data_IF_969902048494
#
_entry.id   IF_969902048494
#
_cell.length_a   1.000
_cell.length_b   1.000
_cell.length_c   1.000
_cell.angle_alpha   90.00
_cell.angle_beta   90.00
_cell.angle_gamma   90.00
#
_symmetry.space_group_name_H-M   'P 1'
#
loop_
_entity.id
_entity.type
_entity.pdbx_description
1 polymer ?
#
# COMPACT_ATOMS: atom_id res chain seq x y z
N UNK A 1 11.49 3.15 15.96
CA UNK A 1 12.84 3.03 15.11
C UNK A 1 12.94 4.69 14.42
N UNK A 2 14.26 4.74 14.30
CA UNK A 2 14.54 5.68 13.44
C UNK A 2 14.83 5.39 12.03
N UNK A 3 14.31 5.76 11.21
CA UNK A 3 15.09 5.04 9.69
C UNK A 3 16.34 5.72 9.76
N UNK A 4 17.50 4.96 8.79
CA UNK A 4 18.88 5.26 8.31
C UNK A 4 18.93 6.54 7.47
N UNK A 5 18.04 6.50 6.58
CA UNK A 5 17.71 7.37 5.69
C UNK A 5 16.87 7.76 4.87
N UNK A 6 16.18 8.89 4.20
CA UNK A 6 15.15 9.40 3.75
C UNK A 6 15.27 9.89 2.19
N UNK A 7 14.30 9.39 1.36
CA UNK A 7 14.33 10.00 0.11
C UNK A 7 12.89 10.37 -0.35
N UNK A 8 12.70 11.27 -1.29
CA UNK A 8 11.76 11.97 -2.07
C UNK A 8 11.24 10.87 -2.69
N UNK A 9 9.34 10.57 -2.78
CA UNK A 9 8.79 9.55 -3.16
C UNK A 9 9.15 10.16 -4.82
N UNK A 10 9.52 11.35 -5.60
CA UNK A 10 9.78 11.53 -6.84
C UNK A 10 10.53 10.42 -7.24
N UNK A 11 11.00 9.67 -6.90
CA UNK A 11 12.48 8.83 -7.35
C UNK A 11 11.50 7.47 -8.18
N UNK A 12 9.90 7.70 -7.28
CA UNK A 12 9.14 6.56 -8.05
C UNK A 12 8.92 6.25 -9.24
N UNK A 13 8.98 7.34 -10.04
CA UNK A 13 9.16 8.14 -11.70
C UNK A 13 10.35 7.95 -12.20
N UNK A 14 11.49 7.12 -11.54
CA UNK A 14 12.47 7.54 -12.22
C UNK A 14 12.53 5.65 -11.81
N UNK A 15 12.86 5.01 -13.28
CA UNK A 15 12.78 3.60 -13.51
C UNK A 15 14.37 2.56 -13.25
N UNK A 16 15.39 3.51 -13.32
CA UNK A 16 16.48 3.08 -12.87
C UNK A 16 16.54 3.04 -11.33
N UNK A 17 16.22 4.22 -10.76
CA UNK A 17 16.23 3.97 -9.37
C UNK A 17 14.91 2.87 -8.13
N UNK A 18 13.58 2.52 -9.26
CA UNK A 18 13.01 1.70 -8.98
C UNK A 18 14.03 0.00 -9.32
N UNK A 19 14.28 -0.05 -10.45
CA UNK A 19 14.86 -1.33 -10.71
C UNK A 19 16.18 -1.81 -9.35
N UNK A 20 17.13 -0.80 -9.23
CA UNK A 20 18.20 -0.61 -8.46
C UNK A 20 17.22 -1.36 -6.87
N UNK A 21 16.59 -0.34 -6.06
CA UNK A 21 16.07 -0.74 -5.56
C UNK A 21 15.02 -2.36 -5.32
N UNK A 22 14.37 -2.30 -6.33
CA UNK A 22 13.65 -3.95 -6.49
C UNK A 22 14.73 -5.01 -6.64
N UNK A 23 15.61 -4.69 -7.02
CA UNK A 23 17.12 -5.83 -6.97
C UNK A 23 17.50 -5.55 -5.81
N UNK A 24 17.66 -4.80 -4.83
CA UNK A 24 18.36 -4.79 -3.32
C UNK A 24 17.19 -5.70 -2.98
N UNK A 25 16.10 -6.05 -3.08
CA UNK A 25 14.82 -6.77 -2.24
C UNK A 25 15.38 -8.29 -2.41
N UNK A 26 16.33 -8.97 -3.13
CA UNK A 26 16.79 -10.05 -3.79
C UNK A 26 17.69 -10.29 -1.79
N UNK A 27 17.74 -9.06 -1.39
CA UNK A 27 18.71 -9.64 -0.32
C UNK A 27 17.83 -9.65 1.19
N UNK A 28 16.84 -9.15 1.01
CA UNK A 28 16.03 -9.73 1.70
C UNK A 28 14.95 -11.05 1.54
N UNK A 29 14.60 -11.10 0.34
CA UNK A 29 13.55 -12.74 -0.25
C UNK A 29 14.82 -13.41 -0.78
N UNK A 30 15.49 -13.20 -1.51
CA UNK A 30 16.38 -14.38 -2.35
C UNK A 30 16.46 -13.77 -3.71
N UNK A 31 17.03 -14.40 -4.38
CA UNK A 31 16.61 -14.59 -5.76
C UNK A 31 15.31 -14.85 -6.18
N UNK A 32 14.24 -14.17 -7.23
CA UNK A 32 13.34 -14.49 -7.52
C UNK A 32 12.98 -13.82 -9.06
N UNK A 33 11.61 -14.24 -9.91
CA UNK A 33 11.40 -13.48 -10.93
C UNK A 33 11.33 -12.22 -10.57
N UNK A 34 11.57 -11.35 -11.44
CA UNK A 34 11.00 -9.69 -11.23
C UNK A 34 10.29 -9.37 -10.80
N UNK A 35 8.95 -9.76 -11.46
CA UNK A 35 7.87 -9.25 -11.01
C UNK A 35 7.56 -9.84 -10.07
N UNK A 36 7.59 -11.08 -9.13
CA UNK A 36 7.93 -11.76 -7.67
C UNK A 36 8.49 -10.59 -6.62
N UNK A 37 9.73 -10.32 -7.00
CA UNK A 37 10.58 -9.35 -6.08
C UNK A 37 9.64 -7.86 -6.41
N UNK A 38 9.19 -7.20 -7.39
CA UNK A 38 8.56 -6.09 -7.67
C UNK A 38 7.13 -6.02 -7.03
N UNK A 39 6.22 -6.78 -6.99
CA UNK A 39 5.45 -7.55 -6.24
C UNK A 39 5.26 -7.64 -5.48
N UNK A 40 6.24 -7.93 -4.23
CA UNK A 40 6.74 -8.06 -2.35
C UNK A 40 6.84 -6.76 -2.02
N UNK A 41 7.74 -5.84 -2.91
CA UNK A 41 8.22 -4.67 -2.93
C UNK A 41 7.20 -3.57 -2.54
N UNK A 42 6.25 -3.49 -3.95
CA UNK A 42 5.23 -2.53 -3.81
C UNK A 42 4.43 -2.64 -2.84
N UNK A 43 4.46 -3.83 -2.57
CA UNK A 43 3.41 -4.30 -1.22
C UNK A 43 3.65 -4.05 -0.13
N UNK A 44 5.22 -3.48 0.17
CA UNK A 44 5.43 -2.68 1.23
C UNK A 44 5.24 -1.13 1.41
N UNK A 45 5.90 -0.80 -0.07
CA UNK A 45 5.92 0.59 -0.50
C UNK A 45 4.62 1.12 -0.38
N UNK A 46 3.27 0.82 -0.81
CA UNK A 46 2.49 0.78 -0.68
C UNK A 46 1.14 1.45 0.39
N UNK A 47 1.79 0.67 1.42
CA UNK A 47 1.37 0.88 2.41
C UNK A 47 1.93 2.10 3.51
N UNK A 48 3.17 2.14 3.68
CA UNK A 48 3.68 3.44 3.62
C UNK A 48 3.80 4.61 3.35
N UNK A 49 3.14 4.44 1.55
CA UNK A 49 3.36 5.80 1.13
C UNK A 49 1.50 6.48 1.05
N UNK A 50 0.61 5.86 1.15
CA UNK A 50 -0.93 6.31 1.31
C UNK A 50 -1.14 6.40 2.92
N UNK A 51 -0.18 6.29 3.99
CA UNK A 51 -0.33 6.34 5.37
C UNK A 51 -0.74 7.99 5.21
N UNK A 52 0.29 8.83 5.60
CA UNK A 52 -0.09 10.31 5.83
C UNK A 52 -1.44 10.77 5.62
N UNK A 53 -1.63 10.81 4.46
CA UNK A 53 -2.63 11.56 3.91
C UNK A 53 -4.19 10.64 4.52
N UNK A 54 -4.07 9.35 4.88
CA UNK A 54 -5.46 8.56 5.63
C UNK A 54 -5.59 8.80 6.83
N UNK A 55 -4.37 8.71 7.78
CA UNK A 55 -4.34 9.01 9.32
C UNK A 55 -5.06 10.48 9.33
N UNK A 56 -4.82 11.63 8.28
CA UNK A 56 -5.53 12.61 8.53
C UNK A 56 -6.89 12.84 8.31
N UNK A 57 -7.60 12.45 7.10
CA UNK A 57 -8.69 12.15 6.40
C UNK A 57 -9.31 11.15 7.73
N UNK A 58 -9.05 10.52 8.23
CA UNK A 58 -9.72 9.43 9.55
C UNK A 58 -9.90 10.26 10.37
N UNK A 59 -9.36 11.31 10.99
CA UNK A 59 -9.23 12.08 11.94
C UNK A 59 -9.71 13.33 11.85
N UNK A 60 -10.20 14.13 10.48
CA UNK A 60 -10.94 14.64 10.30
C UNK A 60 -9.51 16.47 10.47
N UNK A 61 -8.30 15.61 10.52
CA UNK A 61 -7.23 17.14 10.66
C UNK A 61 -7.49 17.65 9.52
N UNK A 62 -7.63 19.19 9.63
CA UNK A 62 -7.41 19.74 8.50
C UNK A 62 -5.80 20.55 8.81
N UNK A 63 -4.93 20.74 7.83
CA UNK A 63 -4.79 20.44 6.53
C UNK A 63 -4.61 19.13 6.29
N UNK A 64 -5.26 18.41 5.56
CA UNK A 64 -4.98 16.71 4.63
C UNK A 64 -3.22 16.68 4.43
N UNK A 65 -3.17 16.12 4.84
CA UNK A 65 -1.21 15.83 4.20
C UNK A 65 -1.36 15.42 2.39
N UNK A 66 -0.39 16.22 1.55
CA UNK A 66 -0.66 15.68 0.41
C UNK A 66 0.00 14.66 -0.17
N UNK A 67 -0.41 13.61 -0.85
CA UNK A 67 0.00 12.39 -1.16
C UNK A 67 0.67 12.54 -1.97
N UNK A 68 0.98 13.68 -2.98
CA UNK A 68 1.39 13.78 -4.13
C UNK A 68 2.76 12.92 -4.08
N UNK A 69 3.85 12.57 -4.84
CA UNK A 69 5.08 12.38 -4.95
C UNK A 69 5.98 13.56 -4.62
N UNK A 70 5.98 14.33 -4.75
CA UNK A 70 6.48 15.53 -4.64
C UNK A 70 6.74 16.31 -3.08
N UNK A 71 5.24 15.60 -2.30
CA UNK A 71 5.38 16.24 -1.63
C UNK A 71 5.44 15.01 0.01
N UNK A 72 5.70 13.87 -0.84
CA UNK A 72 6.32 12.63 0.22
C UNK A 72 7.86 12.26 0.79
N UNK A 73 8.43 12.09 1.30
CA UNK A 73 9.13 11.40 1.67
C UNK A 73 9.17 10.20 2.44
N UNK A 74 10.29 9.55 1.71
CA UNK A 74 9.75 7.98 2.04
C UNK A 74 11.08 7.78 3.14
N UNK A 75 11.19 6.91 4.45
CA UNK A 75 11.91 6.86 5.27
C UNK A 75 12.23 5.12 4.65
N UNK A 76 13.79 4.81 5.18
CA UNK A 76 13.94 3.60 4.66
C UNK A 76 14.92 2.95 5.82
N UNK A 77 15.53 1.75 5.92
CA UNK A 77 16.26 1.27 6.17
C UNK A 77 17.56 1.18 5.67
N UNK A 78 18.63 0.69 6.13
CA UNK A 78 20.01 0.35 5.10
C UNK A 78 19.43 -0.94 4.02
N UNK A 79 18.72 -1.85 4.82
CA UNK A 79 18.34 -3.17 4.42
C UNK A 79 17.20 -2.73 2.69
N UNK A 80 17.01 -1.67 2.99
CA UNK A 80 15.83 -1.53 1.77
C UNK A 80 14.29 -1.65 2.34
N UNK A 81 14.29 -1.87 3.67
CA UNK A 81 12.84 -1.89 4.06
C UNK A 81 12.45 -0.36 4.05
N UNK A 82 10.79 -0.41 4.46
CA UNK A 82 10.27 0.79 4.27
C UNK A 82 9.65 1.07 5.77
N UNK A 83 10.07 2.19 6.72
CA UNK A 83 9.94 2.28 7.96
C UNK A 83 8.31 3.31 7.79
N UNK A 84 8.46 4.00 7.02
CA UNK A 84 7.51 4.89 7.40
C UNK A 84 7.37 5.78 5.65
N UNK A 85 6.31 6.63 5.70
CA UNK A 85 6.33 8.11 4.91
C UNK A 85 5.89 9.60 5.71
N UNK A 86 6.33 10.82 5.68
CA UNK A 86 5.73 11.53 5.41
C UNK A 86 5.77 12.61 4.50
N UNK A 87 4.37 13.63 4.85
CA UNK A 87 3.99 14.72 4.20
C UNK A 87 4.81 16.06 4.53
N UNK A 88 5.42 16.82 3.14
CA UNK A 88 6.07 17.76 3.52
C UNK A 88 5.11 19.01 3.26
N UNK A 89 3.78 18.67 2.72
CA UNK A 89 2.53 19.87 2.51
C UNK A 89 1.34 19.45 2.81
N UNK A 90 0.89 20.40 2.96
CA UNK A 90 -0.66 20.40 2.73
C UNK A 90 -0.97 20.48 1.62
N UNK A 91 -2.58 19.62 1.59
CA UNK A 91 -3.53 19.88 0.88
C UNK A 91 -4.55 20.27 0.80
N UNK A 92 -4.97 21.06 -0.09
CA UNK A 92 -6.02 22.02 -0.06
C UNK A 92 -7.22 21.41 -0.18
N UNK A 93 -8.19 21.35 -0.15
CA UNK A 93 -9.28 21.07 -0.63
C UNK A 93 -9.98 19.80 -0.16
N UNK A 94 -10.75 18.62 -0.88
CA UNK A 94 -11.45 17.75 0.36
C UNK A 94 -11.19 16.09 -0.14
N UNK A 95 -11.86 15.31 -0.43
CA UNK A 95 -12.15 14.18 -0.89
C UNK A 95 -11.93 14.05 -2.38
N UNK A 96 -11.77 14.95 -3.69
CA UNK A 96 -11.99 15.28 -4.95
C UNK A 96 -10.56 15.47 -5.07
N UNK A 97 -9.72 16.79 -4.52
CA UNK A 97 -8.63 16.98 -4.61
C UNK A 97 -7.38 16.09 -3.96
N UNK A 98 -8.02 15.19 -3.01
CA UNK A 98 -7.47 13.89 -2.31
C UNK A 98 -6.81 13.02 -3.50
N UNK A 99 -8.07 12.49 -3.98
CA UNK A 99 -8.40 11.45 -5.08
C UNK A 99 -7.60 11.51 -5.89
N UNK A 100 -7.84 12.86 -6.73
CA UNK A 100 -6.69 13.26 -8.04
C UNK A 100 -5.57 12.85 -7.60
N UNK A 101 -4.80 13.73 -6.71
CA UNK A 101 -3.71 13.94 -5.93
C UNK A 101 -2.69 12.05 -5.82
N UNK A 102 -3.82 11.10 -5.21
CA UNK A 102 -3.58 9.93 -4.92
C UNK A 102 -3.34 8.82 -6.41
N UNK A 103 -4.46 9.58 -7.40
CA UNK A 103 -4.68 9.22 -8.53
C UNK A 103 -3.25 9.00 -9.28
N UNK A 104 -2.65 10.53 -9.31
CA UNK A 104 -1.38 10.42 -10.12
C UNK A 104 -0.10 10.31 -9.66
N UNK A 105 -0.15 10.20 -7.85
CA UNK A 105 1.00 9.39 -7.18
C UNK A 105 1.22 7.91 -7.54
N UNK A 106 0.14 7.13 -7.28
CA UNK A 106 -0.30 5.64 -7.33
C UNK A 106 0.21 5.22 -8.96
N UNK A 107 -0.92 5.98 -9.97
CA UNK A 107 -0.68 6.12 -11.16
C UNK A 107 0.66 6.09 -11.67
N UNK A 108 1.33 6.65 -11.37
CA UNK A 108 3.22 7.34 -12.00
C UNK A 108 4.28 5.15 -11.21
N UNK A 109 3.34 5.15 -9.91
CA UNK A 109 4.35 4.37 -9.13
C UNK A 109 3.55 3.23 -9.89
N UNK A 110 2.82 2.69 -9.75
CA UNK A 110 2.48 1.37 -10.56
C UNK A 110 2.82 0.75 -12.14
N UNK A 111 2.60 1.84 -13.01
CA UNK A 111 3.31 2.60 -14.21
C UNK A 111 4.44 1.98 -14.55
N UNK A 112 5.29 2.97 -13.86
CA UNK A 112 7.26 2.64 -13.23
C UNK A 112 7.78 1.32 -12.81
N UNK A 113 6.61 0.56 -11.75
CA UNK A 113 7.12 -0.82 -11.27
C UNK A 113 6.73 -1.95 -12.22
N UNK A 114 5.76 -1.66 -12.58
CA UNK A 114 4.67 -3.12 -13.84
C UNK A 114 6.32 -2.61 -15.34
N UNK A 115 6.76 -1.07 -15.70
CA UNK A 115 7.39 -1.33 -16.72
C UNK A 115 8.82 -1.72 -16.40
N UNK A 116 9.19 -1.72 -15.21
CA UNK A 116 10.65 -2.12 -14.89
C UNK A 116 10.60 -4.00 -14.24
N UNK A 117 9.50 -4.35 -14.01
CA UNK A 117 9.42 -5.99 -13.65
C UNK A 117 8.48 -6.62 -14.66
N UNK A 118 7.73 -6.24 -15.20
CA UNK A 118 6.43 -6.67 -16.27
C UNK A 118 5.57 -7.49 -15.49
N UNK A 119 4.96 -6.65 -13.68
CA UNK A 119 4.36 -7.05 -12.89
C UNK A 119 2.95 -6.42 -13.73
N UNK A 120 1.70 -6.78 -13.69
CA UNK A 120 0.60 -6.08 -14.16
C UNK A 120 0.00 -5.56 -13.33
N UNK A 121 -0.20 -4.46 -14.22
CA UNK A 121 -0.59 -2.94 -13.31
C UNK A 121 -2.16 -3.16 -12.83
N UNK A 122 -3.21 -3.68 -12.69
CA UNK A 122 -3.93 -4.48 -12.25
C UNK A 122 -4.01 -4.74 -10.92
N UNK A 123 -3.06 -6.00 -10.82
CA UNK A 123 -2.41 -6.41 -9.65
C UNK A 123 -1.63 -5.95 -8.66
N UNK A 124 -0.99 -4.85 -9.40
CA UNK A 124 -0.27 -3.41 -8.57
C UNK A 124 -1.53 -2.91 -8.36
N UNK A 125 -2.25 -2.47 -8.80
CA UNK A 125 -3.36 -1.71 -8.21
C UNK A 125 -4.32 -2.59 -7.38
N UNK A 126 -4.54 -3.39 -7.44
CA UNK A 126 -5.43 -4.29 -6.25
C UNK A 126 -5.00 -4.34 -4.73
N UNK A 127 -3.60 -3.81 -5.01
CA UNK A 127 -2.20 -4.36 -3.61
C UNK A 127 -2.43 -2.86 -3.66
N UNK A 128 -2.10 -2.02 -3.84
CA UNK A 128 -2.71 -0.57 -3.49
C UNK A 128 -4.38 -0.42 -2.73
N UNK A 129 -4.77 -0.67 -3.06
CA UNK A 129 -6.75 -0.86 -2.97
C UNK A 129 -6.54 -1.65 -1.42
N UNK A 130 -5.78 -2.55 -1.29
CA UNK A 130 -5.51 -3.44 -0.33
C UNK A 130 -4.97 -2.48 0.90
N UNK A 131 -3.54 -1.49 0.35
CA UNK A 131 -3.28 -1.06 1.70
C UNK A 131 -3.92 0.01 1.83
N UNK A 132 -4.20 0.58 0.97
CA UNK A 132 -5.48 2.12 1.97
C UNK A 132 -6.57 1.26 2.72
N UNK A 133 -7.08 -0.11 2.89
CA UNK A 133 -8.25 -0.12 3.48
C UNK A 133 -7.28 -0.95 4.53
N UNK A 134 -6.36 -1.34 4.76
CA UNK A 134 -5.53 -1.32 6.01
C UNK A 134 -5.28 -0.39 6.47
N UNK A 135 -4.50 0.78 5.90
CA UNK A 135 -3.92 1.86 6.60
C UNK A 135 -5.40 2.72 7.19
N UNK A 136 -6.45 2.84 6.63
CA UNK A 136 -7.79 2.75 7.20
C UNK A 136 -7.90 2.35 8.41
N UNK A 137 -7.79 0.93 8.26
CA UNK A 137 -8.18 -0.14 9.17
C UNK A 137 -7.52 0.24 11.00
N UNK A 138 -6.01 0.52 10.52
CA UNK A 138 -5.07 1.14 11.69
C UNK A 138 -5.22 2.24 12.44
N UNK A 139 -6.36 3.28 11.90
CA UNK A 139 -6.92 4.49 12.46
C UNK A 139 -7.76 4.05 13.35
N UNK A 140 -7.90 4.82 14.57
CA UNK A 140 -8.65 4.64 16.07
C UNK A 140 -10.21 4.36 15.51
N UNK A 141 -10.84 4.67 14.18
CA UNK A 141 -12.68 4.60 14.05
C UNK A 141 -12.81 3.93 12.64
N UNK A 142 -12.74 2.57 13.45
CA UNK A 142 -12.73 1.80 12.16
C UNK A 142 -14.00 1.70 11.01
N UNK A 143 -15.30 2.43 11.47
CA UNK A 143 -16.78 2.29 11.00
C UNK A 143 -16.26 3.45 9.52
N UNK A 144 -15.69 4.65 10.54
CA UNK A 144 -15.93 5.77 9.71
C UNK A 144 -15.11 5.16 8.88
N UNK A 145 -13.58 4.77 8.80
CA UNK A 145 -12.39 4.13 8.01
C UNK A 145 -13.28 3.50 7.00
N UNK A 146 -13.93 2.42 6.96
CA UNK A 146 -14.51 1.56 6.07
C UNK A 146 -15.61 2.51 5.11
N UNK A 147 -16.39 3.53 5.93
CA UNK A 147 -17.45 4.20 5.15
C UNK A 147 -16.63 5.14 4.23
N UNK A 148 -15.48 5.52 4.41
CA UNK A 148 -14.50 6.53 3.59
C UNK A 148 -13.44 5.27 2.86
N UNK A 149 -13.39 4.27 2.46
CA UNK A 149 -12.63 3.64 1.68
C UNK A 149 -13.33 3.66 0.35
N UNK A 150 -14.57 3.36 -0.01
CA UNK A 150 -15.21 3.21 -1.31
C UNK A 150 -15.04 4.85 -1.87
N UNK A 151 -15.29 5.37 -1.53
CA UNK A 151 -15.79 7.26 -1.54
C UNK A 151 -14.28 7.49 -2.46
N UNK A 152 -12.98 6.98 -1.32
CA UNK A 152 -11.74 7.72 -1.62
C UNK A 152 -11.19 6.68 -2.98
N UNK A 153 -11.58 5.12 -3.02
CA UNK A 153 -10.96 4.72 -3.98
C UNK A 153 -11.84 5.15 -5.54
N UNK A 154 -13.29 5.68 -5.49
CA UNK A 154 -13.39 6.12 -6.21
C UNK A 154 -12.92 7.45 -6.79
N UNK A 155 -12.44 8.45 -5.93
CA UNK A 155 -12.00 9.65 -6.31
C UNK A 155 -10.97 9.28 -6.33
N UNK A 156 -9.83 8.34 -6.72
CA UNK A 156 -8.90 8.21 -7.14
C UNK A 156 -8.59 7.71 -8.85
N UNK A 157 -9.57 7.34 -9.58
CA UNK A 157 -9.99 7.10 -10.60
C UNK A 157 -9.15 6.22 -11.49
N UNK A 158 -8.73 5.75 -10.89
CA UNK A 158 -7.57 4.38 -11.52
C UNK A 158 -8.51 3.24 -12.02
N UNK A 159 -9.85 3.05 -12.27
CA UNK A 159 -10.52 1.92 -11.60
C UNK A 159 -9.83 0.57 -10.76
N UNK A 160 -9.25 1.49 -9.79
CA UNK A 160 -9.42 0.27 -8.93
C UNK A 160 -9.76 -0.81 -8.35
N UNK A 161 -10.28 -1.95 -7.74
CA UNK A 161 -11.27 -2.67 -7.51
C UNK A 161 -11.77 -2.09 -6.15
N UNK A 162 -13.07 -2.71 -5.67
CA UNK A 162 -13.75 -1.78 -4.83
C UNK A 162 -13.00 -2.61 -3.35
N UNK A 163 -12.69 -1.58 -2.67
CA UNK A 163 -12.30 -2.48 -1.04
C UNK A 163 -13.10 -3.00 -0.26
N UNK A 164 -12.63 -4.25 0.03
CA UNK A 164 -13.64 -5.41 0.87
C UNK A 164 -13.17 -5.48 2.25
N UNK A 165 -14.34 -5.17 3.22
CA UNK A 165 -13.84 -5.32 4.74
C UNK A 165 -14.82 -6.94 5.02
N UNK A 166 -14.25 -7.57 5.93
CA UNK A 166 -14.98 -8.94 6.77
C UNK A 166 -14.81 -8.43 8.41
N UNK A 167 -15.71 -8.69 9.06
CA UNK A 167 -15.20 -9.14 10.89
C UNK A 167 -15.27 -10.25 11.09
N UNK A 168 -14.17 -10.17 12.34
CA UNK A 168 -13.91 -11.73 12.92
C UNK A 168 -14.33 -10.81 14.05
N UNK A 169 -15.58 -11.48 15.08
CA UNK A 169 -16.29 -10.91 15.95
C UNK A 169 -16.82 -9.41 15.75
N UNK A 170 -16.05 -8.52 16.65
CA UNK A 170 -15.51 -7.11 16.28
C UNK A 170 -14.84 -6.80 15.83
N UNK A 171 -14.34 -7.50 15.50
CA UNK A 171 -12.47 -6.94 14.81
C UNK A 171 -12.63 -6.85 13.57
N UNK A 172 -12.76 -5.51 12.58
CA UNK A 172 -12.64 -5.42 11.29
C UNK A 172 -11.49 -5.73 10.92
N UNK A 173 -11.52 -6.60 9.38
CA UNK A 173 -10.33 -7.01 8.32
C UNK A 173 -10.70 -6.71 7.01
N UNK A 174 -9.20 -6.31 6.59
CA UNK A 174 -9.57 -6.17 4.63
C UNK A 174 -9.77 -7.78 4.26
N UNK A 175 -10.64 -8.21 3.34
CA UNK A 175 -10.58 -8.87 2.62
C UNK A 175 -9.86 -8.99 1.24
N UNK A 176 -8.83 -9.19 1.40
CA UNK A 176 -7.98 -9.02 0.51
C UNK A 176 -7.96 -9.13 -0.93
N UNK A 177 -8.62 -9.05 -1.72
CA UNK A 177 -7.99 -9.06 -3.57
C UNK A 177 -6.60 -9.02 -3.95
N UNK A 178 -5.72 -8.89 -3.42
CA UNK A 178 -4.63 -8.78 -3.53
C UNK A 178 -3.28 -9.64 -2.98
N UNK A 179 -2.13 -10.55 -4.25
CA UNK A 179 -1.46 -11.53 -3.42
C UNK A 179 -0.34 -10.40 -3.55
N UNK A 180 0.55 -10.45 -2.66
CA UNK A 180 1.72 -10.16 -2.52
C UNK A 180 2.95 -11.00 -2.86
N UNK A 181 2.53 -11.85 -3.34
CA UNK A 181 3.53 -13.08 -3.53
C UNK A 181 4.57 -13.63 -2.99
N UNK A 182 4.57 -12.99 -1.62
CA UNK A 182 5.56 -13.87 -0.72
C UNK A 182 6.34 -15.35 -0.89
N UNK A 183 5.02 -16.15 -1.01
CA UNK A 183 4.73 -17.53 -0.53
C UNK A 183 5.75 -18.21 -1.70
N UNK A 184 6.38 -17.10 -3.15
CA UNK A 184 6.68 -17.57 -4.41
C UNK A 184 8.77 -17.62 -3.84
N UNK A 185 8.80 -16.78 -2.92
CA UNK A 185 10.09 -16.83 -2.15
C UNK A 185 10.25 -17.77 -1.03
N UNK A 186 9.67 -18.64 -0.57
CA UNK A 186 9.88 -19.44 0.31
C UNK A 186 9.37 -19.43 2.01
N UNK A 187 8.71 -17.86 2.41
CA UNK A 187 7.82 -17.38 3.16
C UNK A 187 6.47 -18.05 3.10
N UNK A 188 6.13 -17.71 4.74
CA UNK A 188 4.93 -18.56 4.69
C UNK A 188 3.61 -17.42 4.26
N UNK A 189 2.55 -18.23 3.89
CA UNK A 189 1.83 -16.90 2.95
C UNK A 189 0.28 -16.46 4.08
N UNK A 190 0.44 -15.19 4.24
CA UNK A 190 0.04 -14.02 5.16
C UNK A 190 -1.29 -14.70 5.30
N UNK A 191 -1.75 -14.10 7.02
CA UNK A 191 -3.20 -14.38 7.39
C UNK A 191 -4.55 -14.51 6.08
N UNK A 192 -3.94 -13.23 5.91
CA UNK A 192 -5.35 -12.42 4.66
C UNK A 192 -4.81 -13.18 3.09
N UNK A 193 -3.90 -13.76 3.11
CA UNK A 193 -3.97 -14.00 1.63
C UNK A 193 -4.51 -14.99 0.78
N UNK A 194 -4.84 -14.32 -0.37
CA UNK A 194 -6.43 -14.84 -1.34
C UNK A 194 -5.51 -16.64 -1.89
N UNK A 195 -4.49 -16.78 -1.67
CA UNK A 195 -4.02 -18.00 -2.15
C UNK A 195 -4.37 -19.38 -1.57
N UNK A 196 -5.04 -18.78 -0.06
CA UNK A 196 -5.68 -19.34 0.36
C UNK A 196 -6.64 -20.15 0.56
N UNK A 197 -7.16 -21.43 0.84
CA UNK A 197 -9.04 -21.30 1.00
C UNK A 197 -9.55 -21.12 1.84
N UNK A 198 -10.59 -20.79 0.98
CA UNK A 198 -11.62 -20.35 1.73
C UNK A 198 -11.44 -20.09 3.42
N UNK A 199 -11.88 -21.60 3.59
CA UNK A 199 -11.38 -21.80 4.99
C UNK A 199 -10.49 -21.78 6.33
N UNK A 200 -9.29 -22.26 5.46
CA UNK A 200 -8.33 -21.86 5.92
C UNK A 200 -7.94 -20.31 6.28
N UNK A 201 -8.30 -19.48 5.15
CA UNK A 201 -8.26 -18.03 5.64
C UNK A 201 -9.38 -17.70 6.28
N UNK A 202 -10.46 -17.91 7.21
CA UNK A 202 -11.20 -17.73 8.26
C UNK A 202 -10.65 -18.16 9.25
N UNK A 203 -9.92 -19.89 9.34
CA UNK A 203 -9.46 -20.31 10.70
C UNK A 203 -8.57 -19.16 11.28
N UNK A 204 -7.58 -18.50 10.07
CA UNK A 204 -6.46 -18.16 10.22
C UNK A 204 -6.40 -16.16 10.82
N UNK A 205 -7.65 -15.52 10.23
CA UNK A 205 -8.12 -14.87 10.36
C UNK A 205 -8.83 -15.09 11.84
N UNK A 206 -9.68 -16.05 12.58
CA UNK A 206 -10.22 -15.78 13.97
C UNK A 206 -9.23 -16.01 14.65
N UNK A 207 -7.83 -16.84 14.60
CA UNK A 207 -6.94 -16.95 15.35
C UNK A 207 -6.05 -15.97 15.93
N UNK A 208 -5.79 -14.94 14.74
CA UNK A 208 -5.16 -13.86 14.36
C UNK A 208 -6.17 -12.28 15.18
N UNK A 209 -7.11 -12.40 15.41
CA UNK A 209 -8.24 -10.91 15.10
C UNK A 209 -9.38 -11.43 16.22
N UNK A 210 -9.44 -12.79 16.89
CA UNK A 210 -10.83 -12.83 17.70
C UNK A 210 -10.65 -14.07 18.23
#
# INVERSE_FOLDING_TARGET
MKPDWTAPATLLADAEWVRSRIGGAAKLYGCARPEVLGTIWWYSLSSVLVAPALENLVTATEPLADPSLAAIELDLLADGRFLGARSTRALAGGLPELGAAFGAALGTAIATIAAVTGARERALGAIATDSLGNRLLWTPDPERAMALAEPLVAAIGLDLPKPRFVRVGRTPAVRRASCCLIYEVGNPKCVSCPRQTPAEREARLRAALG
#
